data_IF_014601165929
#
_entry.id   IF_014601165929
#
_cell.length_a   1.000
_cell.length_b   1.000
_cell.length_c   1.000
_cell.angle_alpha   90.00
_cell.angle_beta   90.00
_cell.angle_gamma   90.00
#
_symmetry.space_group_name_H-M   'P 1'
#
loop_
_entity.id
_entity.type
_entity.pdbx_description
1 polymer ?
#
# COMPACT_ATOMS: atom_id res chain seq x y z
N UNK A 1 -2.70 -13.53 5.75
CA UNK A 1 -2.34 -11.87 5.74
C UNK A 1 -3.55 -11.20 5.22
N UNK A 2 -4.43 -11.52 4.32
CA UNK A 2 -6.25 -11.18 4.26
C UNK A 2 -7.12 -10.91 5.82
N UNK A 3 -6.31 -12.55 6.26
CA UNK A 3 -7.11 -12.86 7.50
C UNK A 3 -6.92 -11.77 8.58
N UNK A 4 -5.93 -11.42 8.96
CA UNK A 4 -5.69 -10.62 9.60
C UNK A 4 -6.58 -9.21 9.82
N UNK A 5 -6.25 -8.55 8.63
CA UNK A 5 -7.26 -7.27 8.25
C UNK A 5 -8.33 -7.95 8.15
N UNK A 6 -9.25 -8.52 7.91
CA UNK A 6 -10.61 -9.02 8.58
C UNK A 6 -11.08 -9.27 9.43
N UNK A 7 -9.93 -10.00 10.53
CA UNK A 7 -10.36 -10.22 11.76
C UNK A 7 -10.34 -8.77 12.49
N UNK A 8 -9.34 -8.05 12.52
CA UNK A 8 -8.92 -6.87 12.82
C UNK A 8 -10.11 -5.66 12.48
N UNK A 9 -11.12 -6.03 11.68
CA UNK A 9 -12.12 -5.01 11.04
C UNK A 9 -13.21 -5.69 11.77
N UNK A 10 -13.53 -6.91 12.02
CA UNK A 10 -14.37 -7.22 12.63
C UNK A 10 -14.39 -7.26 14.42
N UNK A 11 -13.19 -7.38 15.32
CA UNK A 11 -13.22 -7.43 16.23
C UNK A 11 -12.48 -6.29 16.74
N UNK A 12 -12.22 -5.14 16.27
CA UNK A 12 -11.01 -4.44 16.37
C UNK A 12 -11.54 -2.63 16.21
N UNK A 13 -11.76 -2.76 14.91
CA UNK A 13 -12.78 -1.63 14.32
C UNK A 13 -13.58 -0.68 14.81
N UNK A 14 -13.39 0.28 15.20
CA UNK A 14 -14.07 1.45 16.03
C UNK A 14 -15.20 2.24 15.03
N UNK A 15 -16.38 2.71 15.28
CA UNK A 15 -16.52 4.11 14.59
C UNK A 15 -16.12 5.25 14.74
N UNK A 16 -15.49 5.50 13.07
CA UNK A 16 -15.06 6.73 13.52
C UNK A 16 -13.26 6.65 12.71
N UNK A 17 -12.83 5.44 13.23
CA UNK A 17 -11.81 4.77 12.47
C UNK A 17 -11.66 4.87 10.74
N UNK A 18 -10.58 5.06 10.54
CA UNK A 18 -10.20 4.82 8.91
C UNK A 18 -10.33 2.89 8.39
N UNK A 19 -10.36 2.36 7.41
CA UNK A 19 -10.35 1.07 6.69
C UNK A 19 -9.08 0.79 7.08
N UNK A 20 -8.46 -0.64 7.65
CA UNK A 20 -7.33 -0.92 7.87
C UNK A 20 -6.76 -1.59 6.58
N UNK A 21 -5.66 -0.97 6.30
CA UNK A 21 -4.39 -0.93 5.13
C UNK A 21 -3.44 -2.00 5.53
N UNK A 22 -3.28 -3.09 4.40
CA UNK A 22 -2.53 -3.96 4.88
C UNK A 22 -1.09 -3.66 4.19
N UNK A 23 -0.21 -3.58 4.55
CA UNK A 23 1.18 -2.86 4.20
C UNK A 23 2.60 -4.42 3.96
N UNK A 24 3.02 -4.73 2.86
CA UNK A 24 3.77 -5.81 3.18
C UNK A 24 5.26 -4.33 1.88
N UNK A 25 6.52 -4.86 3.16
CA UNK A 25 7.36 -4.58 2.82
C UNK A 25 8.55 -5.41 2.35
N UNK A 26 8.88 -5.15 1.25
CA UNK A 26 9.80 -6.75 0.73
C UNK A 26 11.33 -5.63 -0.09
N UNK A 27 12.33 -6.29 0.17
CA UNK A 27 13.34 -5.81 -0.24
C UNK A 27 13.87 -5.83 -1.52
N UNK A 28 12.89 -6.59 -2.46
CA UNK A 28 13.04 -6.56 -3.94
C UNK A 28 11.79 -6.39 -4.36
N UNK A 29 10.94 -5.47 -5.12
CA UNK A 29 9.86 -6.22 -6.25
C UNK A 29 10.15 -6.90 -7.51
N UNK A 30 9.48 -8.42 -7.05
CA UNK A 30 9.29 -9.44 -8.17
C UNK A 30 8.54 -9.47 -8.80
N UNK A 31 8.17 -8.29 -10.12
CA UNK A 31 6.86 -8.28 -10.63
C UNK A 31 5.87 -9.79 -11.00
N UNK A 32 6.58 -10.73 -11.14
CA UNK A 32 5.55 -11.92 -11.51
C UNK A 32 5.28 -12.41 -10.47
N UNK A 33 6.11 -12.58 -8.97
CA UNK A 33 5.52 -12.95 -7.55
C UNK A 33 4.50 -12.12 -7.24
N UNK A 34 4.33 -10.72 -7.45
CA UNK A 34 3.41 -9.64 -7.27
C UNK A 34 2.09 -9.94 -8.38
N UNK A 35 2.33 -10.22 -9.36
CA UNK A 35 1.29 -10.56 -10.28
C UNK A 35 0.93 -11.33 -9.86
N UNK A 36 0.96 -13.20 -9.76
CA UNK A 36 0.70 -13.91 -9.19
C UNK A 36 0.25 -14.61 -8.02
N UNK A 37 0.89 -13.80 -6.91
CA UNK A 37 0.32 -13.42 -5.16
C UNK A 37 -0.74 -12.51 -5.36
N UNK A 38 -1.35 -11.66 -6.02
CA UNK A 38 -2.00 -11.34 -5.94
C UNK A 38 -3.36 -11.22 -6.87
N UNK A 39 -3.39 -12.18 -8.26
CA UNK A 39 -4.23 -13.04 -8.80
C UNK A 39 -5.73 -12.02 -8.50
N UNK A 40 -6.72 -12.23 -8.46
CA UNK A 40 -7.92 -12.00 -8.67
C UNK A 40 -8.15 -10.87 -7.68
N UNK A 41 -7.06 -10.38 -6.45
CA UNK A 41 -7.22 -9.08 -5.88
C UNK A 41 -7.36 -7.98 -6.29
N UNK A 42 -8.62 -7.42 -7.03
CA UNK A 42 -8.85 -6.66 -8.10
C UNK A 42 -9.05 -5.29 -7.35
N UNK A 43 -9.20 -5.09 -5.99
CA UNK A 43 -9.10 -3.51 -5.58
C UNK A 43 -8.24 -3.03 -4.62
N UNK A 44 -7.83 -2.10 -4.59
CA UNK A 44 -6.89 -1.29 -3.46
C UNK A 44 -5.73 -1.65 -3.24
N UNK A 45 -4.73 -2.74 -4.07
CA UNK A 45 -3.51 -3.05 -3.72
C UNK A 45 -2.95 -2.32 -4.57
N UNK A 46 -1.61 -2.08 -4.18
CA UNK A 46 -0.80 -0.98 -5.14
C UNK A 46 0.61 -1.53 -4.42
N UNK A 47 1.37 -1.31 -5.58
CA UNK A 47 2.96 -2.07 -5.32
C UNK A 47 3.79 -1.12 -5.56
N UNK A 48 4.97 -0.57 -4.77
CA UNK A 48 5.42 0.92 -5.12
C UNK A 48 6.89 0.33 -4.77
N UNK A 49 8.21 0.50 -5.44
CA UNK A 49 9.71 0.27 -4.55
C UNK A 49 9.32 1.57 -3.89
N UNK A 50 10.07 1.43 -2.84
CA UNK A 50 10.19 2.58 -1.90
C UNK A 50 12.17 2.73 -2.14
N UNK A 51 12.47 4.12 -2.24
CA UNK A 51 13.55 4.85 -1.85
C UNK A 51 14.18 4.73 -0.64
N UNK A 52 15.70 4.28 -0.56
CA UNK A 52 16.18 4.45 0.54
C UNK A 52 16.15 5.49 1.54
N UNK A 53 15.87 6.48 0.38
CA UNK A 53 16.65 8.37 0.87
C UNK A 53 14.62 8.79 0.91
N UNK A 54 14.28 9.02 1.55
CA UNK A 54 12.84 10.72 1.67
C UNK A 54 13.54 11.81 0.56
N UNK A 55 12.40 12.05 -0.08
CA UNK A 55 12.68 12.57 -1.50
C UNK A 55 12.37 14.09 -0.39
N UNK A 56 13.04 15.14 -1.10
CA UNK A 56 12.85 16.77 -0.58
C UNK A 56 11.08 16.80 -0.84
N UNK A 57 10.95 17.93 0.23
CA UNK A 57 9.41 18.34 0.27
C UNK A 57 9.16 18.69 -0.87
N UNK A 58 9.96 19.41 -1.70
CA UNK A 58 9.06 19.74 -3.00
C UNK A 58 9.03 19.14 -3.52
N UNK A 59 9.62 18.14 -3.76
CA UNK A 59 9.21 16.77 -4.64
C UNK A 59 8.27 15.81 -4.35
N UNK A 60 7.81 15.43 -2.57
CA UNK A 60 6.73 15.56 -2.73
C UNK A 60 5.45 16.10 -2.73
N UNK A 61 5.58 17.34 -2.69
CA UNK A 61 4.62 17.95 -3.01
C UNK A 61 4.07 18.16 -4.23
N UNK A 62 5.28 18.30 -5.30
CA UNK A 62 5.01 17.93 -6.77
C UNK A 62 3.97 17.27 -6.62
N UNK A 63 4.30 15.82 -6.63
CA UNK A 63 3.76 14.39 -6.69
C UNK A 63 2.35 14.43 -6.02
N UNK A 64 2.55 15.06 -4.84
CA UNK A 64 0.87 14.50 -4.29
C UNK A 64 0.08 15.93 -5.30
N UNK A 65 0.18 17.24 -5.64
CA UNK A 65 -0.41 18.35 -6.16
C UNK A 65 -0.30 17.51 -7.75
N UNK A 66 0.37 16.85 -8.35
CA UNK A 66 0.06 15.74 -9.71
C UNK A 66 0.70 16.68 -10.25
N UNK A 67 1.62 17.42 -10.18
CA UNK A 67 2.54 18.25 -11.11
C UNK A 67 3.92 17.50 -11.69
N UNK A 68 3.63 16.58 -11.81
CA UNK A 68 4.30 15.50 -12.94
C UNK A 68 3.73 14.74 -14.24
N UNK A 69 4.34 15.42 -15.40
CA UNK A 69 4.06 15.08 -16.57
C UNK A 69 4.16 13.34 -16.81
#
# INVERSE_FOLDING_TARGET
MYSYLNWYKEHKWQEGQRPPIGLIICKTKDEETVHYALGDLKRGIFVAEYKVKLPSEEEIRRRIMGLEE
#
